data_IF_401830310064
#
_entry.id   IF_401830310064
#
_cell.length_a   1.000
_cell.length_b   1.000
_cell.length_c   1.000
_cell.angle_alpha   90.00
_cell.angle_beta   90.00
_cell.angle_gamma   90.00
#
_symmetry.space_group_name_H-M   'P 1'
#
loop_
_entity.id
_entity.type
_entity.pdbx_description
1 polymer ?
#
# COMPACT_ATOMS: atom_id res chain seq x y z
N UNK A 1 -14.45 -34.32 5.67
CA UNK A 1 -15.52 -33.23 5.94
C UNK A 1 -15.76 -32.95 7.58
N UNK A 2 -14.70 -32.20 8.01
CA UNK A 2 -15.20 -31.48 9.66
C UNK A 2 -16.45 -30.74 9.88
N UNK A 3 -16.80 -31.67 11.04
CA UNK A 3 -18.51 -31.52 11.76
C UNK A 3 -18.48 -30.59 12.07
N UNK A 4 -19.69 -29.76 11.52
CA UNK A 4 -20.99 -29.02 12.54
C UNK A 4 -20.76 -27.63 13.12
N UNK A 5 -20.33 -26.87 13.19
CA UNK A 5 -19.12 -25.72 13.70
C UNK A 5 -19.97 -24.39 12.78
N UNK A 6 -21.34 -24.03 12.38
CA UNK A 6 -21.97 -23.51 11.30
C UNK A 6 -21.00 -22.07 11.46
N UNK A 7 -19.84 -21.77 10.69
CA UNK A 7 -18.87 -20.62 10.99
C UNK A 7 -20.25 -19.50 10.80
N UNK A 8 -20.62 -18.80 11.41
CA UNK A 8 -21.39 -17.56 12.01
C UNK A 8 -21.13 -16.16 11.15
N UNK A 9 -19.38 -16.52 11.11
CA UNK A 9 -18.62 -15.23 10.82
C UNK A 9 -17.93 -15.49 9.08
N UNK A 10 -18.83 -15.94 8.12
CA UNK A 10 -17.88 -16.27 6.84
C UNK A 10 -17.65 -14.13 6.54
N UNK A 11 -16.75 -14.58 5.55
CA UNK A 11 -16.03 -13.18 5.33
C UNK A 11 -16.69 -12.68 4.05
N UNK A 12 -17.05 -11.71 4.37
CA UNK A 12 -18.17 -10.77 3.15
C UNK A 12 -17.29 -9.95 2.17
N UNK A 13 -16.28 -10.29 2.07
CA UNK A 13 -14.55 -9.68 1.48
C UNK A 13 -15.35 -9.12 -0.49
N UNK A 14 -15.05 -8.42 -0.63
CA UNK A 14 -15.19 -8.41 -2.62
C UNK A 14 -14.49 -9.78 -3.18
N UNK A 15 -13.57 -10.04 -2.75
CA UNK A 15 -12.61 -11.60 -3.14
C UNK A 15 -13.63 -12.76 -2.98
N UNK A 16 -14.15 -12.45 -2.42
CA UNK A 16 -15.54 -14.20 -2.42
C UNK A 16 -16.72 -13.89 -3.22
N UNK A 17 -16.94 -12.68 -3.70
CA UNK A 17 -17.62 -12.42 -4.89
C UNK A 17 -17.98 -13.16 -5.80
N UNK A 18 -19.17 -13.33 -6.51
CA UNK A 18 -19.37 -14.63 -7.48
C UNK A 18 -18.82 -13.46 -8.96
N UNK A 19 -19.01 -12.51 -8.60
CA UNK A 19 -19.07 -11.31 -9.68
C UNK A 19 -16.97 -11.51 -9.85
N UNK A 20 -16.97 -11.72 -11.52
CA UNK A 20 -15.80 -11.83 -11.74
C UNK A 20 -15.10 -10.35 -11.57
N UNK A 21 -16.00 -9.39 -12.15
CA UNK A 21 -15.64 -7.79 -12.23
C UNK A 21 -14.86 -7.18 -10.41
N UNK A 22 -15.90 -7.75 -9.35
CA UNK A 22 -15.86 -7.49 -8.01
C UNK A 22 -14.65 -8.43 -8.04
N UNK A 23 -14.37 -9.40 -8.11
CA UNK A 23 -12.71 -9.81 -7.76
C UNK A 23 -11.90 -9.02 -8.60
N UNK A 24 -11.80 -8.58 -9.46
CA UNK A 24 -10.94 -8.16 -10.19
C UNK A 24 -10.43 -6.63 -9.89
N UNK A 25 -11.74 -5.72 -9.31
CA UNK A 25 -11.63 -4.57 -9.18
C UNK A 25 -10.93 -4.63 -7.84
N UNK A 26 -11.38 -5.50 -7.10
CA UNK A 26 -10.95 -5.42 -5.35
C UNK A 26 -9.09 -6.26 -5.75
N UNK A 27 -8.54 -7.17 -6.28
CA UNK A 27 -7.09 -7.11 -6.68
C UNK A 27 -6.57 -6.13 -6.90
N UNK A 28 -7.20 -5.51 -7.95
CA UNK A 28 -6.68 -3.94 -8.74
C UNK A 28 -6.41 -3.12 -7.79
N UNK A 29 -7.86 -2.50 -6.68
CA UNK A 29 -7.59 -1.58 -6.03
C UNK A 29 -6.82 -1.70 -4.70
N UNK A 30 -7.03 -3.18 -4.35
CA UNK A 30 -5.65 -3.21 -2.89
C UNK A 30 -3.94 -2.80 -3.77
N UNK A 31 -3.79 -3.65 -4.74
CA UNK A 31 -2.77 -3.34 -5.30
C UNK A 31 -2.41 -1.88 -5.25
N UNK A 32 -3.06 -1.16 -6.35
CA UNK A 32 -2.91 0.66 -6.34
C UNK A 32 -3.07 0.95 -4.90
N UNK A 33 -3.67 0.81 -3.72
CA UNK A 33 -3.30 1.19 -2.48
C UNK A 33 -2.29 0.92 -1.92
N UNK A 34 -2.05 -0.36 -1.74
CA UNK A 34 -0.64 -0.85 -1.40
C UNK A 34 0.30 -0.23 -1.85
N UNK A 35 0.54 0.05 -3.27
CA UNK A 35 1.51 0.55 -4.05
C UNK A 35 1.70 2.66 -3.60
N UNK A 36 0.42 2.55 -3.68
CA UNK A 36 0.70 4.15 -3.30
C UNK A 36 0.92 4.09 -2.16
N UNK A 37 0.69 3.85 -0.78
CA UNK A 37 1.10 3.77 0.58
C UNK A 37 2.73 3.95 0.38
N UNK A 38 3.72 2.53 -0.38
CA UNK A 38 4.88 2.20 -0.26
C UNK A 38 5.44 3.20 -1.02
N UNK A 39 4.86 3.73 -2.01
CA UNK A 39 5.64 4.80 -2.98
C UNK A 39 5.21 6.06 -2.24
N UNK A 40 4.66 6.57 -1.76
CA UNK A 40 4.52 7.71 -0.67
C UNK A 40 5.45 7.93 0.51
N UNK A 41 5.44 6.70 1.25
CA UNK A 41 6.25 6.44 1.85
C UNK A 41 7.85 6.60 1.67
N UNK A 42 8.45 5.70 0.78
CA UNK A 42 9.85 6.21 -0.03
C UNK A 42 9.96 7.68 -0.58
N UNK A 43 9.20 7.97 -0.89
CA UNK A 43 9.12 9.62 -1.76
C UNK A 43 9.38 10.40 -0.74
N UNK A 44 8.54 10.65 0.40
CA UNK A 44 9.26 11.45 1.58
C UNK A 44 10.37 10.93 2.21
N UNK A 45 10.73 10.00 2.62
CA UNK A 45 12.02 9.29 2.94
C UNK A 45 12.96 9.61 1.88
N UNK A 46 13.00 9.53 0.80
CA UNK A 46 14.24 10.19 -0.21
C UNK A 46 14.26 11.85 -0.30
N UNK A 47 13.38 12.48 -0.08
CA UNK A 47 12.85 13.76 0.27
C UNK A 47 13.65 14.54 1.16
N UNK A 48 13.71 13.51 2.15
CA UNK A 48 14.34 14.24 3.47
C UNK A 48 15.80 13.72 3.22
N UNK A 49 16.12 13.23 2.53
CA UNK A 49 17.89 12.62 2.45
C UNK A 49 18.11 13.65 1.54
N UNK A 50 17.52 13.85 0.45
CA UNK A 50 17.59 15.28 -1.00
C UNK A 50 17.53 16.56 -0.10
N UNK A 51 17.04 16.86 1.20
CA UNK A 51 16.90 18.21 1.69
C UNK A 51 18.28 17.98 2.63
N UNK A 52 18.26 16.86 3.49
CA UNK A 52 19.47 16.96 4.31
C UNK A 52 20.95 17.18 3.19
N UNK A 53 21.26 16.75 2.59
CA UNK A 53 22.16 16.31 1.37
C UNK A 53 22.15 18.37 1.22
N UNK A 54 21.01 18.49 0.23
CA UNK A 54 21.44 19.77 -0.26
C UNK A 54 21.87 21.13 0.80
N UNK A 55 21.56 20.77 2.16
CA UNK A 55 21.48 21.84 3.21
C UNK A 55 23.29 21.99 3.64
N UNK A 56 23.49 20.52 3.58
CA UNK A 56 25.06 19.84 3.70
C UNK A 56 26.01 19.99 2.73
N UNK A 57 25.51 20.17 2.21
CA UNK A 57 26.53 20.35 0.16
C UNK A 57 26.57 20.97 0.02
N UNK A 58 25.28 22.29 0.43
CA UNK A 58 24.96 24.18 -0.38
C UNK A 58 25.54 24.76 0.81
N UNK A 59 25.53 24.25 1.96
CA UNK A 59 26.65 25.05 3.25
C UNK A 59 27.76 24.69 2.78
N UNK A 60 28.77 23.54 2.54
CA UNK A 60 29.94 23.63 2.05
C UNK A 60 30.15 24.32 1.01
N UNK A 61 29.37 24.88 -0.19
CA UNK A 61 29.54 24.94 -1.52
C UNK A 61 30.20 26.96 -0.86
N UNK A 62 29.70 27.60 0.15
CA UNK A 62 29.36 29.28 0.79
C UNK A 62 30.42 29.65 0.75
N UNK A 63 31.49 28.43 1.27
CA UNK A 63 32.63 28.46 2.56
C UNK A 63 33.86 28.43 1.08
#
# INVERSE_FOLDING_TARGET
MSNGGTDTYSYKGWLVSDSFLKRALAVFGYNLVAGLIIWIGLFIIFMLFAVMAALVFGAASVY
#
